data_IF_168450122907
#
_entry.id   IF_168450122907
#
_cell.length_a   1.000
_cell.length_b   1.000
_cell.length_c   1.000
_cell.angle_alpha   90.00
_cell.angle_beta   90.00
_cell.angle_gamma   90.00
#
_symmetry.space_group_name_H-M   'P 1'
#
loop_
_entity.id
_entity.type
_entity.pdbx_description
1 polymer ?
#
# COMPACT_ATOMS: atom_id res chain seq x y z
N UNK A 1 11.72 -18.58 57.31
CA UNK A 1 10.80 -18.72 58.50
C UNK A 1 11.24 -17.29 59.00
N UNK A 2 10.54 -15.86 58.39
CA UNK A 2 9.96 -15.74 59.11
C UNK A 2 9.90 -14.76 60.20
N UNK A 3 9.50 -13.39 60.36
CA UNK A 3 8.02 -12.29 60.17
C UNK A 3 8.73 -11.08 60.06
N UNK A 4 8.80 -10.38 59.23
CA UNK A 4 7.47 -8.99 59.05
C UNK A 4 7.60 -8.01 59.64
N UNK A 5 7.42 -6.84 59.13
CA UNK A 5 6.53 -5.30 59.06
C UNK A 5 6.71 -4.53 60.02
N UNK A 6 7.02 -3.06 59.99
CA UNK A 6 6.42 -1.84 60.05
C UNK A 6 7.09 -1.63 61.76
N UNK A 7 7.55 -0.11 61.00
CA UNK A 7 7.20 1.42 62.07
C UNK A 7 7.14 2.72 60.78
N UNK A 8 6.45 2.98 60.78
CA UNK A 8 5.96 4.10 59.99
C UNK A 8 5.83 5.44 61.10
N UNK A 9 6.90 6.35 61.36
CA UNK A 9 6.49 8.21 61.42
C UNK A 9 7.62 9.01 61.74
N UNK A 10 7.18 10.25 61.47
CA UNK A 10 7.23 10.83 62.12
C UNK A 10 9.04 11.85 61.93
N UNK A 11 9.17 12.97 61.00
CA UNK A 11 9.40 14.52 61.18
C UNK A 11 9.53 14.92 59.71
N UNK A 12 8.75 16.52 59.41
CA UNK A 12 9.05 17.75 60.61
C UNK A 12 9.40 18.15 59.59
N UNK A 13 8.40 19.66 59.16
CA UNK A 13 8.43 20.57 58.40
C UNK A 13 9.84 21.54 58.10
N UNK A 14 10.68 21.50 57.38
CA UNK A 14 10.73 22.76 57.04
C UNK A 14 11.14 22.97 55.59
N UNK A 15 10.35 24.13 54.36
CA UNK A 15 9.60 25.74 54.69
C UNK A 15 11.05 26.22 54.03
N UNK A 16 10.19 26.65 52.99
CA UNK A 16 10.80 27.40 51.96
C UNK A 16 9.96 28.03 51.43
N UNK A 17 8.88 29.07 51.23
CA UNK A 17 8.37 29.30 50.05
C UNK A 17 9.65 29.97 49.20
N UNK A 18 9.23 29.54 47.88
CA UNK A 18 10.68 30.20 46.28
C UNK A 18 9.57 30.54 45.01
N UNK A 19 8.78 31.53 45.75
CA UNK A 19 8.66 31.64 43.81
C UNK A 19 7.63 31.33 43.06
N UNK A 20 6.33 31.39 43.21
CA UNK A 20 5.73 31.39 42.59
C UNK A 20 5.67 32.54 41.03
N UNK A 21 7.08 32.03 40.40
CA UNK A 21 7.48 31.98 38.53
C UNK A 21 6.00 31.38 38.36
N UNK A 22 5.23 32.29 37.35
CA UNK A 22 4.22 31.81 36.36
C UNK A 22 4.70 31.00 35.88
N UNK A 23 4.90 29.53 35.61
CA UNK A 23 4.68 28.56 35.08
C UNK A 23 3.56 28.38 33.99
N UNK A 24 3.19 29.52 33.61
CA UNK A 24 2.66 29.13 32.14
C UNK A 24 3.50 28.40 30.70
N UNK A 25 4.39 27.71 31.20
CA UNK A 25 4.95 27.05 30.13
C UNK A 25 3.90 25.63 29.84
N UNK A 26 2.69 26.27 29.34
CA UNK A 26 1.65 25.35 28.36
C UNK A 26 2.36 24.46 27.90
N UNK A 27 2.35 23.35 28.42
CA UNK A 27 3.09 21.63 27.95
C UNK A 27 2.15 21.89 26.49
N UNK A 28 3.10 22.28 25.27
CA UNK A 28 2.45 21.76 23.81
C UNK A 28 2.54 20.24 24.28
N UNK A 29 1.13 19.64 24.08
CA UNK A 29 1.10 18.24 23.65
C UNK A 29 1.08 17.84 22.25
N UNK A 30 0.71 18.94 21.63
CA UNK A 30 0.86 18.72 20.30
C UNK A 30 2.01 17.74 19.56
N UNK A 31 3.75 19.03 19.75
CA UNK A 31 4.89 18.24 20.12
C UNK A 31 5.63 16.97 20.49
N UNK A 32 4.38 16.96 21.43
CA UNK A 32 4.62 15.01 22.02
C UNK A 32 3.85 13.64 21.37
N UNK A 33 3.07 14.46 19.95
CA UNK A 33 2.56 13.43 19.17
C UNK A 33 2.90 13.90 18.04
N UNK A 34 3.94 14.82 17.75
CA UNK A 34 4.77 15.18 16.44
C UNK A 34 5.18 13.69 15.69
N UNK A 35 4.46 13.23 14.23
CA UNK A 35 4.94 12.44 13.64
C UNK A 35 6.16 12.97 12.89
N UNK A 36 7.34 12.46 12.27
CA UNK A 36 8.51 12.78 11.67
C UNK A 36 7.90 12.62 10.13
N UNK A 37 8.57 14.07 9.59
CA UNK A 37 8.19 13.71 7.86
C UNK A 37 8.46 12.58 7.14
N UNK A 38 7.47 11.76 6.31
CA UNK A 38 8.11 10.23 5.48
C UNK A 38 8.91 11.07 4.41
N UNK A 39 9.93 10.23 3.92
CA UNK A 39 10.95 10.49 2.82
C UNK A 39 10.18 10.03 1.50
N UNK A 40 9.49 10.77 0.81
CA UNK A 40 8.47 10.46 -0.35
C UNK A 40 9.86 10.10 -1.66
N UNK A 41 9.68 8.94 -1.58
CA UNK A 41 9.91 8.42 -2.83
C UNK A 41 9.42 7.78 -4.02
N UNK A 42 9.96 7.65 -5.47
CA UNK A 42 8.77 7.34 -6.42
C UNK A 42 9.71 5.58 -6.31
N UNK A 43 10.16 4.97 -6.24
CA UNK A 43 10.53 4.00 -6.05
C UNK A 43 10.67 3.27 -4.25
N UNK A 44 10.16 2.44 -3.93
CA UNK A 44 10.02 1.70 -2.82
C UNK A 44 11.26 0.87 -2.80
N UNK A 45 12.36 0.92 -1.89
CA UNK A 45 13.55 0.21 -1.64
C UNK A 45 12.34 -1.62 -1.38
N UNK A 46 13.22 -2.63 -1.80
CA UNK A 46 12.88 -3.96 -1.61
C UNK A 46 12.07 -3.80 0.22
N UNK A 47 13.59 -3.50 1.22
CA UNK A 47 13.48 -3.86 2.57
C UNK A 47 12.00 -2.85 2.70
N UNK A 48 11.89 -1.87 2.81
CA UNK A 48 10.66 -1.09 2.97
C UNK A 48 10.00 -1.14 2.39
N UNK A 49 9.58 -1.72 1.19
CA UNK A 49 8.11 -2.83 0.93
C UNK A 49 7.28 -3.13 1.48
N UNK A 50 6.19 -3.33 1.60
CA UNK A 50 4.97 -3.42 2.86
C UNK A 50 4.95 -4.71 2.38
N UNK A 51 4.63 -5.68 3.88
CA UNK A 51 4.66 -6.85 4.03
C UNK A 51 3.10 -7.74 4.65
N UNK A 52 2.10 -8.50 3.72
CA UNK A 52 0.91 -8.76 4.61
C UNK A 52 0.83 -10.23 3.92
N UNK A 53 1.30 -11.07 5.30
CA UNK A 53 0.90 -12.50 5.03
C UNK A 53 -0.02 -12.97 5.94
N UNK A 54 -1.60 -13.64 5.07
CA UNK A 54 -2.27 -13.97 5.60
C UNK A 54 -1.93 -15.25 7.08
N UNK A 55 -0.87 -16.05 6.74
CA UNK A 55 -0.60 -16.89 7.49
C UNK A 55 1.10 -16.13 7.68
N UNK A 56 1.19 -16.27 9.13
CA UNK A 56 2.46 -16.32 9.15
C UNK A 56 3.44 -17.26 10.12
N UNK A 57 3.38 -18.25 9.89
CA UNK A 57 3.79 -19.36 10.86
C UNK A 57 5.59 -20.08 10.46
N UNK A 58 5.50 -20.23 11.67
CA UNK A 58 7.19 -20.66 11.38
C UNK A 58 7.10 -22.04 10.59
N UNK A 59 5.99 -23.28 9.89
CA UNK A 59 6.03 -24.01 9.06
C UNK A 59 5.28 -23.53 7.78
N UNK A 60 5.33 -22.60 7.52
CA UNK A 60 4.88 -22.49 5.99
C UNK A 60 6.09 -22.21 5.16
N UNK A 61 5.68 -22.98 4.36
CA UNK A 61 6.05 -23.78 3.04
C UNK A 61 6.90 -22.51 2.26
N UNK A 62 6.51 -21.56 2.10
CA UNK A 62 6.86 -20.57 1.38
C UNK A 62 8.17 -19.62 1.55
N UNK A 63 8.73 -19.88 2.96
CA UNK A 63 10.05 -19.73 3.49
C UNK A 63 10.39 -19.91 2.63
N UNK A 64 10.98 -21.36 2.28
CA UNK A 64 12.10 -22.44 2.21
C UNK A 64 11.74 -22.65 0.64
N UNK A 65 11.31 -21.98 -0.38
CA UNK A 65 10.85 -22.33 -1.72
C UNK A 65 12.36 -22.48 -2.39
N UNK A 66 12.94 -23.34 -2.82
CA UNK A 66 13.72 -23.62 -3.92
C UNK A 66 13.42 -23.51 -5.22
N UNK A 67 14.35 -22.60 -6.02
CA UNK A 67 13.95 -22.40 -6.99
C UNK A 67 14.28 -23.50 -8.29
N UNK A 68 15.32 -24.54 -7.72
CA UNK A 68 15.26 -25.70 -8.27
C UNK A 68 14.11 -26.81 -8.53
N UNK A 69 13.33 -26.60 -7.01
CA UNK A 69 12.49 -27.85 -7.09
C UNK A 69 11.21 -27.69 -7.40
N UNK A 70 10.75 -25.77 -7.13
CA UNK A 70 10.13 -25.05 -7.36
C UNK A 70 9.52 -25.67 -8.77
N UNK A 71 7.97 -26.03 -8.76
CA UNK A 71 6.77 -25.95 -9.93
C UNK A 71 6.02 -25.33 -9.81
N UNK A 72 5.07 -24.81 -10.83
CA UNK A 72 3.63 -24.14 -11.14
C UNK A 72 3.00 -25.53 -12.40
N UNK A 73 1.63 -25.51 -11.87
CA UNK A 73 0.97 -26.43 -12.59
C UNK A 73 0.02 -25.18 -13.08
N UNK A 74 -0.23 -25.25 -14.52
CA UNK A 74 -1.80 -24.57 -14.83
C UNK A 74 -2.66 -25.79 -15.65
N UNK A 75 -4.09 -25.56 -15.19
CA UNK A 75 -4.79 -26.56 -15.45
C UNK A 75 -6.17 -26.19 -15.51
N UNK A 76 -7.24 -26.59 -15.68
CA UNK A 76 -8.76 -26.44 -15.44
C UNK A 76 -8.77 -26.06 -16.90
N UNK A 77 -10.10 -25.49 -17.59
CA UNK A 77 -10.59 -24.85 -18.57
C UNK A 77 -9.19 -24.72 -19.83
N UNK A 78 -8.49 -25.61 -20.37
CA UNK A 78 -7.48 -25.11 -20.81
C UNK A 78 -6.97 -26.51 -22.01
N UNK A 79 -6.53 -26.54 -23.10
CA UNK A 79 -6.77 -27.51 -24.03
C UNK A 79 -5.24 -28.36 -23.79
N UNK A 80 -4.00 -27.51 -22.97
CA UNK A 80 -3.21 -28.23 -22.81
C UNK A 80 -2.05 -27.86 -21.62
N UNK A 81 -2.65 -28.60 -20.71
CA UNK A 81 -2.36 -28.34 -19.29
C UNK A 81 -1.10 -28.65 -19.04
N UNK A 82 0.24 -27.49 -18.34
CA UNK A 82 1.28 -27.76 -17.94
C UNK A 82 1.64 -27.58 -16.81
N UNK A 83 3.19 -28.16 -17.11
CA UNK A 83 4.25 -28.09 -15.44
C UNK A 83 4.94 -27.76 -15.81
N UNK A 84 5.37 -26.27 -15.35
CA UNK A 84 6.47 -25.11 -15.76
C UNK A 84 7.23 -25.17 -14.32
N UNK A 85 8.65 -25.36 -14.62
CA UNK A 85 10.07 -24.88 -13.49
C UNK A 85 10.36 -23.74 -14.20
N UNK A 86 10.76 -23.37 -13.04
CA UNK A 86 12.28 -22.33 -13.00
C UNK A 86 12.76 -21.93 -14.53
N UNK A 87 13.07 -23.08 -14.86
CA UNK A 87 13.71 -22.90 -15.94
C UNK A 87 12.89 -22.40 -17.62
N UNK A 88 11.51 -23.02 -17.66
CA UNK A 88 10.80 -22.93 -18.29
C UNK A 88 10.45 -21.10 -18.27
N UNK A 89 9.73 -20.22 -17.42
CA UNK A 89 10.12 -19.30 -16.89
C UNK A 89 10.48 -18.28 -18.01
N UNK A 90 12.06 -18.36 -17.47
CA UNK A 90 13.07 -18.02 -18.24
C UNK A 90 13.47 -17.58 -19.46
N UNK A 91 12.58 -19.05 -20.28
CA UNK A 91 12.66 -18.89 -21.53
C UNK A 91 11.65 -18.02 -22.46
N UNK A 92 10.82 -17.54 -21.80
CA UNK A 92 9.78 -17.03 -22.23
C UNK A 92 10.09 -15.43 -22.46
N UNK A 93 9.23 -14.78 -22.74
CA UNK A 93 9.89 -13.17 -23.22
C UNK A 93 9.63 -12.61 -21.86
N UNK A 94 10.35 -11.59 -21.23
CA UNK A 94 9.76 -11.27 -20.29
C UNK A 94 9.56 -9.71 -20.58
N UNK A 95 8.95 -8.69 -19.69
CA UNK A 95 8.78 -7.40 -19.83
C UNK A 95 9.06 -6.63 -18.35
N UNK A 96 8.69 -5.17 -18.33
CA UNK A 96 9.07 -4.39 -17.32
C UNK A 96 7.81 -3.69 -16.75
N UNK A 97 7.34 -3.75 -15.88
CA UNK A 97 6.50 -2.86 -15.85
C UNK A 97 6.64 -1.82 -14.19
N UNK A 98 6.17 -0.66 -13.78
CA UNK A 98 6.18 0.29 -12.89
C UNK A 98 5.08 0.01 -12.47
N UNK A 99 4.98 -0.41 -11.36
CA UNK A 99 2.83 -0.59 -10.60
C UNK A 99 3.09 -0.82 -9.29
N UNK A 100 2.24 0.30 -8.26
CA UNK A 100 2.37 0.34 -7.03
C UNK A 100 1.57 -0.84 -6.40
N UNK A 101 1.73 -1.57 -5.85
CA UNK A 101 0.98 -2.27 -4.64
C UNK A 101 0.67 -1.34 -3.64
N UNK A 102 -0.92 -1.98 -3.31
CA UNK A 102 -1.64 -1.35 -2.04
C UNK A 102 -2.72 -2.37 -1.01
N UNK A 103 -1.90 -2.26 0.21
CA UNK A 103 -3.07 -3.24 0.73
C UNK A 103 -4.69 -2.82 0.68
N UNK A 104 -5.40 -3.22 0.69
CA UNK A 104 -7.26 -3.11 1.73
C UNK A 104 -7.57 -2.66 2.56
N UNK A 105 -6.07 -3.27 3.16
CA UNK A 105 -6.70 -2.65 4.74
C UNK A 105 -6.11 -1.08 5.31
N UNK A 106 -5.45 -0.14 3.83
CA UNK A 106 -4.77 0.68 4.09
C UNK A 106 -5.67 2.22 4.10
N UNK A 107 -5.86 2.37 5.30
CA UNK A 107 -6.20 4.15 5.84
C UNK A 107 -5.85 5.50 4.69
N UNK A 108 -6.21 6.39 4.94
CA UNK A 108 -5.86 7.09 5.00
C UNK A 108 -4.90 7.61 5.16
N UNK A 109 -3.89 8.28 4.49
CA UNK A 109 -2.72 8.47 4.96
C UNK A 109 -1.76 7.37 5.61
N UNK A 110 -1.88 6.28 5.32
CA UNK A 110 -1.39 5.06 5.76
C UNK A 110 -0.32 4.74 5.04
N UNK A 111 0.55 3.25 5.32
CA UNK A 111 1.68 2.95 4.63
C UNK A 111 2.04 1.93 4.51
N UNK A 112 0.86 1.59 3.84
CA UNK A 112 0.60 -0.16 3.50
C UNK A 112 0.46 -0.63 2.03
N UNK A 113 1.67 0.41 1.11
CA UNK A 113 1.24 0.61 -0.04
C UNK A 113 3.15 0.57 -0.58
N UNK A 114 3.66 0.38 -1.80
CA UNK A 114 4.75 0.21 -2.28
C UNK A 114 5.07 0.48 -3.63
N UNK A 115 5.57 1.23 -4.62
CA UNK A 115 6.01 1.10 -5.93
C UNK A 115 7.12 0.67 -6.40
N UNK A 116 7.46 0.10 -7.33
CA UNK A 116 8.33 -1.00 -7.68
C UNK A 116 8.50 -1.10 -9.48
N UNK A 117 9.38 -1.54 -10.09
CA UNK A 117 9.91 -2.29 -10.67
C UNK A 117 9.49 -3.62 -10.71
N UNK A 118 8.83 -4.31 -11.60
CA UNK A 118 8.32 -5.38 -11.81
C UNK A 118 8.43 -5.72 -13.38
N UNK A 119 9.30 -7.21 -12.97
CA UNK A 119 10.09 -7.86 -14.34
C UNK A 119 9.36 -9.13 -13.52
N UNK A 120 8.48 -10.07 -15.30
CA UNK A 120 7.79 -11.33 -15.43
C UNK A 120 7.68 -11.19 -16.75
N UNK A 121 6.77 -12.28 -16.90
CA UNK A 121 6.52 -13.13 -17.64
C UNK A 121 4.51 -12.86 -18.29
N UNK A 122 4.40 -12.40 -18.87
CA UNK A 122 2.60 -12.12 -19.33
C UNK A 122 1.78 -12.90 -19.01
N UNK A 123 0.91 -12.98 -18.45
CA UNK A 123 0.11 -14.10 -17.70
C UNK A 123 -1.21 -14.73 -19.08
N UNK A 124 -1.35 -13.40 -19.88
CA UNK A 124 -2.29 -13.61 -21.20
C UNK A 124 -1.01 -14.33 -22.08
N UNK A 125 -0.27 -14.11 -22.13
CA UNK A 125 0.50 -15.42 -23.67
C UNK A 125 0.49 -16.40 -22.75
N UNK A 126 0.47 -16.70 -21.55
CA UNK A 126 1.12 -18.10 -20.71
C UNK A 126 -0.60 -18.73 -21.23
N UNK A 127 -1.35 -17.84 -20.45
CA UNK A 127 -2.79 -18.65 -20.93
C UNK A 127 -3.36 -19.23 -22.26
N UNK A 128 -2.75 -17.85 -23.16
CA UNK A 128 -3.03 -18.39 -24.66
C UNK A 128 -2.19 -19.56 -25.27
N UNK A 129 -1.08 -19.88 -24.39
CA UNK A 129 -0.39 -21.29 -24.48
C UNK A 129 -0.98 -22.16 -24.01
N UNK A 130 -1.19 -22.61 -22.79
CA UNK A 130 -1.98 -23.62 -22.40
C UNK A 130 -3.43 -23.50 -23.50
N UNK A 131 -3.77 -23.09 -23.92
CA UNK A 131 -5.50 -22.63 -24.87
C UNK A 131 -6.15 -22.49 -23.87
N UNK A 132 -6.12 -21.62 -22.89
CA UNK A 132 -7.63 -21.58 -22.11
C UNK A 132 -8.96 -20.87 -22.99
N UNK A 133 -9.68 -22.11 -22.53
CA UNK A 133 -11.46 -21.66 -23.45
C UNK A 133 -11.65 -20.48 -23.15
N UNK A 134 -11.98 -19.35 -23.94
CA UNK A 134 -12.02 -17.41 -23.55
C UNK A 134 -14.13 -18.02 -23.70
N UNK A 135 -14.11 -19.46 -24.34
CA UNK A 135 -15.97 -19.24 -24.39
C UNK A 135 -16.46 -19.34 -23.04
N UNK A 136 -15.83 -20.82 -22.09
CA UNK A 136 -16.39 -21.24 -20.89
C UNK A 136 -15.80 -20.75 -19.36
N UNK A 137 -14.29 -20.14 -20.08
CA UNK A 137 -13.42 -19.56 -18.87
C UNK A 137 -13.91 -18.32 -18.31
N UNK A 138 -14.38 -18.12 -17.04
CA UNK A 138 -14.99 -16.76 -15.93
C UNK A 138 -13.94 -16.36 -14.94
N UNK A 139 -13.02 -17.27 -14.81
CA UNK A 139 -11.96 -16.86 -13.75
C UNK A 139 -11.03 -17.47 -13.87
N UNK A 140 -9.77 -17.11 -13.24
CA UNK A 140 -8.29 -17.53 -13.09
C UNK A 140 -8.08 -17.52 -11.95
N UNK A 141 -7.71 -18.62 -11.24
CA UNK A 141 -7.48 -19.02 -9.73
C UNK A 141 -5.86 -19.31 -9.25
N UNK A 142 -5.52 -18.53 -8.66
CA UNK A 142 -4.42 -18.53 -8.00
C UNK A 142 -4.33 -19.75 -6.83
N UNK A 143 -3.31 -20.16 -6.45
CA UNK A 143 -2.56 -20.45 -5.37
C UNK A 143 -0.99 -20.61 -5.17
N UNK A 144 -1.20 -19.99 -3.77
CA UNK A 144 0.04 -20.06 -3.09
C UNK A 144 0.63 -21.31 -2.67
N UNK A 145 2.06 -21.40 -2.06
CA UNK A 145 2.73 -22.34 -1.76
C UNK A 145 2.25 -22.11 0.44
N UNK A 146 1.63 -21.02 0.66
CA UNK A 146 1.44 -20.71 1.90
C UNK A 146 0.00 -21.18 2.26
N UNK A 147 -0.88 -21.60 0.84
CA UNK A 147 -2.07 -22.25 1.00
C UNK A 147 -3.11 -20.48 0.57
N UNK A 148 -2.39 -19.59 0.39
CA UNK A 148 -3.71 -18.58 -0.10
C UNK A 148 -3.93 -18.79 -1.07
N UNK A 149 -5.18 -18.24 -1.48
CA UNK A 149 -6.01 -18.69 -2.86
C UNK A 149 -6.74 -17.33 -3.07
N UNK A 150 -7.19 -16.83 -4.17
CA UNK A 150 -8.08 -15.96 -5.10
C UNK A 150 -8.06 -16.01 -6.25
N UNK A 151 -8.26 -15.50 -7.23
CA UNK A 151 -8.94 -15.24 -8.34
C UNK A 151 -9.13 -14.23 -8.66
N UNK A 152 -9.49 -13.66 -10.14
CA UNK A 152 -9.18 -12.58 -11.04
C UNK A 152 -10.05 -13.26 -11.99
N UNK A 153 -11.11 -11.97 -12.64
CA UNK A 153 -12.07 -12.02 -13.89
C UNK A 153 -10.98 -12.72 -14.67
N UNK A 154 -11.63 -13.75 -15.96
CA UNK A 154 -10.45 -14.20 -16.84
C UNK A 154 -10.51 -12.88 -17.85
N UNK A 155 -11.16 -11.78 -18.02
CA UNK A 155 -11.02 -10.53 -19.08
C UNK A 155 -9.69 -10.14 -18.24
N UNK A 156 -9.67 -9.40 -16.97
CA UNK A 156 -8.99 -9.38 -16.67
C UNK A 156 -7.37 -9.86 -16.65
N UNK A 157 -7.72 -11.57 -16.24
CA UNK A 157 -6.18 -12.37 -16.41
C UNK A 157 -5.75 -11.95 -18.01
N UNK A 158 -6.53 -11.63 -18.97
CA UNK A 158 -5.97 -11.52 -20.20
C UNK A 158 -5.45 -9.98 -20.75
N UNK A 159 -5.46 -9.35 -20.03
CA UNK A 159 -4.67 -8.19 -20.07
C UNK A 159 -3.13 -7.95 -20.12
N UNK A 160 -2.60 -6.89 -20.60
CA UNK A 160 -1.19 -7.08 -21.41
C UNK A 160 -0.13 -6.86 -19.90
N UNK A 161 -0.85 -6.02 -18.87
CA UNK A 161 0.00 -5.49 -17.61
C UNK A 161 0.01 -6.87 -16.73
N UNK A 162 -0.70 -7.94 -17.07
CA UNK A 162 -0.92 -9.06 -16.23
C UNK A 162 0.27 -9.58 -15.85
N UNK A 163 1.02 -9.89 -14.98
CA UNK A 163 2.48 -10.61 -15.50
C UNK A 163 2.62 -11.81 -14.06
N UNK A 164 3.71 -12.91 -13.97
CA UNK A 164 3.88 -13.44 -13.15
C UNK A 164 5.52 -13.14 -12.70
N UNK A 165 5.15 -12.04 -11.80
CA UNK A 165 6.70 -11.49 -11.64
C UNK A 165 7.54 -12.12 -11.34
N UNK A 166 8.94 -12.02 -11.33
CA UNK A 166 10.07 -13.02 -10.53
C UNK A 166 11.48 -12.23 -10.21
N UNK A 167 11.41 -10.74 -10.64
CA UNK A 167 12.23 -10.03 -10.13
C UNK A 167 11.26 -8.95 -9.90
N UNK A 168 12.04 -7.77 -8.31
CA UNK A 168 11.51 -6.87 -7.52
C UNK A 168 12.58 -5.91 -8.09
N UNK A 169 12.88 -4.44 -8.60
CA UNK A 169 13.16 -3.41 -8.88
C UNK A 169 15.07 -3.86 -9.03
N UNK A 170 15.30 -4.64 -10.43
CA UNK A 170 15.76 -5.34 -11.04
C UNK A 170 16.59 -6.39 -10.26
N UNK A 171 16.44 -6.69 -8.90
CA UNK A 171 16.74 -7.38 -8.18
C UNK A 171 16.34 -9.21 -8.07
N UNK A 172 16.95 -10.03 -7.58
CA UNK A 172 15.66 -11.28 -7.59
C UNK A 172 14.67 -11.40 -6.59
N UNK A 173 13.11 -11.59 -6.56
CA UNK A 173 12.18 -11.33 -5.78
C UNK A 173 12.68 -11.77 -3.89
N UNK A 174 12.51 -10.82 -3.43
CA UNK A 174 12.59 -11.35 -2.02
C UNK A 174 11.88 -12.02 -1.63
N UNK A 175 12.14 -12.71 -0.76
CA UNK A 175 11.13 -14.12 -0.37
C UNK A 175 9.69 -13.19 0.52
N UNK A 176 9.94 -12.16 1.46
CA UNK A 176 8.77 -11.79 2.29
C UNK A 176 7.69 -11.30 0.84
N UNK A 177 7.81 -11.55 -0.35
CA UNK A 177 7.47 -11.02 -1.51
C UNK A 177 7.21 -11.94 -3.00
N UNK A 178 7.38 -12.87 -2.10
CA UNK A 178 6.62 -14.03 -3.13
C UNK A 178 7.54 -14.67 -4.29
N UNK A 179 9.25 -14.53 -3.68
CA UNK A 179 9.93 -15.68 -4.48
C UNK A 179 9.89 -16.89 -4.06
N UNK A 180 9.59 -17.93 -5.85
CA UNK A 180 10.23 -17.29 -6.74
C UNK A 180 9.22 -16.47 -7.41
N UNK A 181 8.25 -16.75 -7.84
CA UNK A 181 7.00 -15.99 -8.45
C UNK A 181 5.42 -15.38 -7.87
N UNK A 182 5.34 -14.09 -8.46
CA UNK A 182 3.99 -13.63 -8.08
C UNK A 182 3.06 -13.05 -8.61
N UNK A 183 1.97 -12.93 -8.90
CA UNK A 183 1.13 -12.54 -9.46
C UNK A 183 0.93 -10.55 -9.27
N UNK A 184 1.13 -10.32 -10.44
CA UNK A 184 0.90 -8.73 -10.44
C UNK A 184 -0.39 -8.47 -11.22
N UNK A 185 -1.32 -7.38 -10.53
CA UNK A 185 -2.65 -7.14 -11.05
C UNK A 185 -2.60 -5.98 -10.98
N UNK A 186 -2.13 -5.22 -12.19
CA UNK A 186 -2.61 -3.71 -12.05
C UNK A 186 -3.60 -3.31 -11.55
N UNK A 187 -4.00 -1.98 -10.71
CA UNK A 187 -5.32 -1.06 -10.40
C UNK A 187 -5.53 -2.54 -8.99
N UNK A 188 -5.58 -3.37 -9.06
CA UNK A 188 -6.22 -4.26 -7.88
C UNK A 188 -5.00 -4.28 -6.61
N UNK A 189 -6.16 -4.43 -5.89
CA UNK A 189 -5.59 -4.64 -4.23
C UNK A 189 -4.79 -5.80 -3.88
N UNK A 190 -3.32 -5.62 -3.36
CA UNK A 190 -2.64 -6.78 -2.77
C UNK A 190 -3.33 -8.29 -2.53
N UNK A 191 -4.67 -8.28 -2.28
CA UNK A 191 -5.17 -9.16 -1.46
C UNK A 191 -5.50 -10.12 -2.85
N UNK A 192 -5.54 -9.84 -4.40
CA UNK A 192 -5.61 -10.20 -5.08
C UNK A 192 -3.90 -10.11 -5.68
N UNK A 193 -3.04 -10.19 -5.78
CA UNK A 193 -1.78 -10.57 -5.77
C UNK A 193 -1.29 -11.59 -5.26
N UNK A 194 -1.73 -12.73 -5.37
CA UNK A 194 -1.38 -13.89 -4.98
C UNK A 194 0.34 -14.29 -5.19
N UNK A 195 0.86 -14.15 -4.13
CA UNK A 195 2.75 -14.54 -3.55
C UNK A 195 2.51 -16.22 -3.60
N UNK A 196 4.11 -16.80 -4.15
CA UNK A 196 4.43 -17.95 -4.11
C UNK A 196 4.05 -19.17 -4.67
N UNK A 197 3.24 -18.57 -6.21
CA UNK A 197 2.34 -19.55 -6.81
C UNK A 197 3.05 -20.59 -7.30
N UNK A 198 1.92 -21.40 -6.69
CA UNK A 198 2.33 -23.45 -7.49
C UNK A 198 0.83 -23.79 -7.97
N UNK A 199 0.32 -22.91 -8.22
CA UNK A 199 -1.08 -23.64 -9.05
C UNK A 199 -1.94 -22.20 -9.49
N UNK A 200 -2.07 -22.43 -11.16
CA UNK A 200 -2.68 -21.59 -11.69
C UNK A 200 -4.12 -22.32 -12.62
N UNK A 201 -5.14 -22.53 -12.35
CA UNK A 201 -6.57 -23.26 -12.75
C UNK A 201 -7.63 -21.86 -13.40
N UNK A 202 -7.63 -22.56 -14.48
CA UNK A 202 -9.11 -21.81 -15.69
C UNK A 202 -9.80 -22.44 -15.25
N UNK A 203 -10.97 -21.43 -14.49
CA UNK A 203 -12.07 -22.18 -14.14
C UNK A 203 -13.31 -21.47 -14.83
N UNK A 204 -14.17 -22.09 -14.79
CA UNK A 204 -15.88 -21.92 -15.61
C UNK A 204 -16.53 -21.05 -14.68
N UNK A 205 -16.26 -21.16 -13.87
CA UNK A 205 -17.51 -20.45 -12.64
C UNK A 205 -16.88 -19.16 -11.88
N UNK A 206 -17.73 -18.62 -11.26
CA UNK A 206 -17.27 -17.49 -9.80
C UNK A 206 -16.62 -18.17 -9.00
N UNK A 207 -15.13 -18.04 -8.70
CA UNK A 207 -14.50 -18.58 -7.96
C UNK A 207 -14.43 -17.58 -6.48
N UNK A 208 -15.00 -17.58 -5.34
CA UNK A 208 -14.83 -16.63 -3.59
C UNK A 208 -13.06 -17.05 -3.85
N UNK A 209 -12.43 -16.55 -3.32
CA UNK A 209 -11.15 -16.67 -2.61
C UNK A 209 -11.11 -16.51 -1.36
N UNK A 210 -9.81 -17.03 -0.45
CA UNK A 210 -9.85 -16.95 1.00
C UNK A 210 -9.96 -15.88 1.56
N UNK A 211 -9.85 -14.21 1.20
CA UNK A 211 -10.79 -13.13 2.38
C UNK A 211 -12.39 -12.87 1.56
N UNK A 212 -12.81 -13.06 0.33
CA UNK A 212 -14.17 -12.84 0.14
C UNK A 212 -14.95 -13.63 1.02
N UNK A 213 -14.25 -15.11 0.84
CA UNK A 213 -15.26 -15.97 1.98
C UNK A 213 -15.39 -15.58 3.20
N UNK A 214 -14.57 -14.34 3.60
CA UNK A 214 -14.35 -13.78 4.83
C UNK A 214 -15.53 -12.26 4.95
N UNK A 215 -16.06 -12.18 3.95
CA UNK A 215 -16.88 -11.02 3.97
C UNK A 215 -16.17 -9.93 3.30
N UNK A 216 -14.91 -9.96 2.54
CA UNK A 216 -13.93 -8.96 1.53
C UNK A 216 -14.53 -9.04 0.15
N UNK A 217 -14.69 -8.04 -0.21
CA UNK A 217 -14.81 -7.47 -1.80
C UNK A 217 -14.42 -8.08 -2.86
N UNK A 218 -14.96 -8.51 -3.79
CA UNK A 218 -13.96 -9.91 -4.69
C UNK A 218 -13.73 -9.10 -5.86
N UNK A 219 -14.82 -8.04 -6.45
CA UNK A 219 -13.42 -7.06 -7.29
C UNK A 219 -11.92 -6.84 -6.83
N UNK A 220 -12.14 -6.27 -5.49
CA UNK A 220 -11.02 -5.68 -5.12
C UNK A 220 -10.14 -4.54 -5.47
N UNK A 221 -11.31 -3.86 -6.26
CA UNK A 221 -10.34 -2.22 -7.59
C UNK A 221 -9.73 -1.56 -6.14
N UNK A 222 -8.45 -1.00 -6.76
CA UNK A 222 -8.12 0.09 -5.49
C UNK A 222 -8.83 1.70 -5.77
N UNK A 223 -9.16 2.45 -4.49
CA UNK A 223 -9.57 3.70 -4.68
C UNK A 223 -8.82 4.48 -4.52
N UNK A 224 -8.93 5.96 -5.38
CA UNK A 224 -7.96 6.81 -5.38
C UNK A 224 -7.37 7.26 -3.87
N UNK A 225 -6.29 7.26 -3.88
CA UNK A 225 -5.65 7.60 -2.41
C UNK A 225 -5.03 8.48 -2.77
N UNK A 226 -4.36 9.79 -1.60
CA UNK A 226 -3.51 10.87 -1.12
C UNK A 226 -3.10 10.69 -0.43
N UNK A 227 -1.71 10.93 0.02
CA UNK A 227 -0.88 10.58 1.41
C UNK A 227 -0.26 12.32 1.10
N UNK A 228 0.07 13.06 2.12
CA UNK A 228 0.97 13.95 2.85
C UNK A 228 1.97 13.24 3.51
N UNK A 229 3.39 13.15 3.17
CA UNK A 229 4.28 12.81 3.51
C UNK A 229 5.17 13.93 4.44
N UNK A 230 5.25 14.97 4.18
CA UNK A 230 6.63 16.08 4.77
C UNK A 230 5.32 17.21 4.39
N UNK A 231 4.92 18.12 5.62
CA UNK A 231 5.70 17.74 6.78
C UNK A 231 4.53 16.96 7.09
N UNK A 232 5.03 16.30 8.28
CA UNK A 232 4.02 15.16 9.37
C UNK A 232 3.25 16.05 10.24
N UNK A 233 2.57 14.90 10.37
CA UNK A 233 1.43 15.55 11.62
C UNK A 233 1.80 16.18 13.41
N UNK A 234 1.51 17.26 13.09
CA UNK A 234 1.73 17.87 14.48
C UNK A 234 3.08 18.68 14.02
N UNK A 235 3.98 18.67 13.38
CA UNK A 235 5.15 18.91 12.99
C UNK A 235 5.39 20.73 13.11
N UNK A 236 6.63 21.20 14.01
CA UNK A 236 6.50 22.61 14.01
C UNK A 236 7.24 23.13 12.74
N UNK A 237 6.82 24.07 12.38
CA UNK A 237 7.32 24.27 10.79
C UNK A 237 7.80 26.04 10.71
N UNK A 238 8.70 26.16 10.47
CA UNK A 238 9.17 27.82 10.52
C UNK A 238 9.68 28.12 9.38
N UNK A 239 9.68 29.61 8.91
CA UNK A 239 9.89 30.22 8.15
C UNK A 239 8.92 30.72 7.12
N UNK A 240 8.97 31.71 6.02
CA UNK A 240 7.61 31.99 5.43
C UNK A 240 6.94 31.24 4.46
N UNK A 241 7.64 30.01 3.92
CA UNK A 241 7.55 29.00 3.10
C UNK A 241 7.27 28.08 3.25
N UNK A 242 6.20 27.26 2.93
CA UNK A 242 6.27 25.97 3.49
C UNK A 242 6.11 24.88 2.62
N UNK A 243 6.51 23.76 2.50
CA UNK A 243 6.95 22.87 1.35
C UNK A 243 5.64 21.65 1.46
N UNK A 244 4.62 21.88 0.87
CA UNK A 244 4.36 20.29 0.75
C UNK A 244 4.43 18.96 0.15
N UNK A 245 5.04 17.82 0.54
CA UNK A 245 5.32 16.66 -0.44
C UNK A 245 4.53 15.43 -0.09
N UNK A 246 4.13 14.63 -1.20
CA UNK A 246 3.70 13.40 -0.80
C UNK A 246 2.90 12.79 -2.20
N UNK A 247 2.45 11.66 -1.91
CA UNK A 247 1.94 10.83 -3.08
C UNK A 247 0.56 10.92 -3.18
N UNK A 248 0.47 10.25 -4.46
CA UNK A 248 -1.78 9.96 -4.91
C UNK A 248 -1.48 8.63 -6.10
N UNK A 249 -2.57 7.89 -5.86
CA UNK A 249 -2.69 6.94 -6.94
C UNK A 249 -3.72 6.65 -7.21
N UNK A 250 -4.33 6.53 -8.20
CA UNK A 250 -6.02 6.31 -8.68
C UNK A 250 -6.22 4.73 -9.18
N UNK A 251 -5.33 3.74 -8.48
CA UNK A 251 -5.64 2.43 -8.69
C UNK A 251 -5.75 2.23 -10.29
N UNK A 252 -6.66 1.72 -10.68
CA UNK A 252 -6.87 1.81 -12.05
C UNK A 252 -6.72 2.63 -12.98
N UNK A 253 -7.09 3.79 -12.63
CA UNK A 253 -6.63 5.13 -13.68
C UNK A 253 -5.28 5.85 -12.65
N UNK A 254 -4.49 6.56 -13.87
CA UNK A 254 -3.34 7.67 -12.71
C UNK A 254 -4.18 9.27 -12.78
N UNK A 255 -3.37 9.33 -11.53
CA UNK A 255 -3.90 10.77 -11.51
C UNK A 255 -3.44 12.14 -12.59
N UNK A 256 -4.41 13.24 -12.59
CA UNK A 256 -3.99 14.02 -13.26
C UNK A 256 -4.22 15.30 -12.28
N UNK A 257 -4.88 14.98 -11.29
CA UNK A 257 -4.50 16.49 -10.26
C UNK A 257 -4.44 15.87 -9.05
N UNK A 258 -3.86 16.45 -7.93
CA UNK A 258 -3.75 16.32 -6.97
C UNK A 258 -4.31 17.80 -5.95
N UNK A 259 -4.76 17.83 -4.91
CA UNK A 259 -5.19 19.53 -4.27
C UNK A 259 -4.95 19.13 -2.74
N UNK A 260 -4.55 20.17 -2.41
CA UNK A 260 -4.38 20.45 -1.04
C UNK A 260 -5.49 21.39 -0.37
N UNK A 261 -6.27 21.63 0.46
CA UNK A 261 -6.81 22.70 1.31
C UNK A 261 -6.20 22.92 2.72
N UNK A 262 -6.60 24.07 2.98
CA UNK A 262 -6.02 24.93 4.02
C UNK A 262 -7.07 25.48 5.17
N UNK A 263 -8.55 24.77 4.59
CA UNK A 263 -9.45 25.70 5.33
C UNK A 263 -10.37 24.95 5.66
N UNK A 264 -10.33 23.57 5.76
CA UNK A 264 -11.25 22.71 6.38
C UNK A 264 -11.93 22.29 5.08
N UNK A 265 -11.61 21.86 3.99
CA UNK A 265 -12.39 21.50 2.60
C UNK A 265 -12.73 22.35 2.25
N UNK A 266 -12.70 23.50 2.51
CA UNK A 266 -14.02 24.65 1.26
C UNK A 266 -13.52 25.41 0.21
N UNK A 267 -11.87 25.31 0.38
CA UNK A 267 -11.11 25.58 -1.11
C UNK A 267 -9.64 24.31 -1.48
N UNK A 268 -9.82 24.15 -2.77
CA UNK A 268 -8.94 23.53 -3.24
C UNK A 268 -7.82 23.88 -3.88
N UNK A 269 -6.51 24.08 -3.48
CA UNK A 269 -5.15 24.79 -4.63
C UNK A 269 -4.43 23.19 -4.96
N UNK A 270 -3.95 23.58 -6.39
CA UNK A 270 -3.77 22.72 -7.79
C UNK A 270 -1.91 22.26 -7.11
N UNK A 271 -1.59 21.17 -6.57
CA UNK A 271 -0.60 20.67 -6.78
C UNK A 271 0.58 20.49 -8.07
N UNK A 272 1.51 20.44 -7.67
CA UNK A 272 2.31 20.37 -9.28
C UNK A 272 2.68 18.81 -8.94
N UNK A 273 2.72 18.16 -9.65
CA UNK A 273 2.66 16.49 -10.01
C UNK A 273 3.61 16.40 -10.56
N UNK A 274 4.87 15.33 -10.41
CA UNK A 274 5.69 14.69 -11.18
C UNK A 274 5.50 13.88 -12.05
N UNK A 275 6.23 13.84 -13.15
CA UNK A 275 5.66 12.81 -14.57
C UNK A 275 5.68 11.62 -14.45
N UNK A 276 4.23 10.60 -14.16
CA UNK A 276 4.46 9.51 -13.84
C UNK A 276 5.43 8.41 -15.00
N UNK A 277 6.08 7.78 -14.34
CA UNK A 277 6.67 6.37 -15.01
C UNK A 277 5.65 5.54 -16.06
N UNK A 278 4.71 5.35 -15.40
CA UNK A 278 3.49 4.22 -15.65
C UNK A 278 2.08 4.83 -15.22
N UNK A 279 1.01 4.21 -15.72
CA UNK A 279 -0.20 4.31 -15.52
C UNK A 279 -0.54 3.75 -14.39
N UNK A 280 0.09 2.68 -14.12
CA UNK A 280 0.09 2.08 -12.71
C UNK A 280 0.91 2.11 -11.64
N UNK A 281 1.45 3.24 -11.74
CA UNK A 281 1.97 4.00 -11.04
C UNK A 281 1.50 4.74 -9.88
N UNK A 282 2.19 5.51 -8.63
CA UNK A 282 1.92 6.56 -7.71
C UNK A 282 2.45 7.81 -8.71
N UNK A 283 1.76 8.76 -8.34
CA UNK A 283 2.60 9.99 -8.31
C UNK A 283 3.08 10.82 -6.87
N UNK A 284 4.33 11.16 -7.45
CA UNK A 284 4.49 12.15 -6.72
C UNK A 284 4.36 13.77 -6.83
N UNK A 285 3.77 13.94 -5.87
CA UNK A 285 3.20 15.66 -6.11
C UNK A 285 3.90 16.72 -4.96
N UNK A 286 4.21 17.92 -5.54
CA UNK A 286 4.64 19.35 -4.44
C UNK A 286 3.82 20.32 -4.65
N UNK A 287 4.14 20.88 -3.41
CA UNK A 287 3.02 22.06 -2.95
C UNK A 287 3.48 23.33 -2.04
N UNK A 288 4.06 24.59 -2.56
CA UNK A 288 4.47 25.43 -1.52
C UNK A 288 3.95 25.96 -1.47
N UNK A 289 3.32 26.27 0.07
CA UNK A 289 2.01 27.34 0.52
C UNK A 289 2.86 28.55 1.57
N UNK A 290 3.40 29.48 0.63
CA UNK A 290 3.42 30.81 1.28
C UNK A 290 2.67 31.28 2.53
N UNK A 291 3.40 31.78 3.39
CA UNK A 291 2.21 32.93 3.88
C UNK A 291 1.30 32.33 5.08
N UNK A 292 1.45 30.83 5.37
CA UNK A 292 0.60 30.45 6.44
C UNK A 292 0.30 31.15 7.83
N UNK A 293 -0.81 31.20 8.06
CA UNK A 293 -1.10 31.78 9.69
C UNK A 293 -0.77 31.16 10.72
N UNK A 294 0.52 32.12 11.68
CA UNK A 294 0.88 31.42 12.47
C UNK A 294 -0.27 30.38 13.76
N UNK A 295 0.17 29.84 14.12
CA UNK A 295 -0.33 28.68 14.93
C UNK A 295 -0.87 27.04 14.24
N UNK A 296 -1.57 26.98 14.60
CA UNK A 296 -2.26 25.11 14.13
C UNK A 296 -3.43 25.51 13.06
N UNK A 297 -2.11 25.16 11.58
CA UNK A 297 -3.25 24.79 10.79
C UNK A 297 -3.26 23.29 10.09
N UNK A 298 -5.10 22.80 10.04
CA UNK A 298 -5.23 21.77 9.93
C UNK A 298 -5.17 21.40 7.64
N UNK A 299 -4.69 20.73 7.50
CA UNK A 299 -4.53 20.33 5.92
C UNK A 299 -4.51 19.26 5.50
N UNK A 300 -5.73 19.43 4.40
CA UNK A 300 -6.11 18.18 4.15
C UNK A 300 -5.98 18.17 1.95
N UNK A 301 -5.60 16.59 1.73
CA UNK A 301 -5.16 16.20 0.36
C UNK A 301 -6.34 15.60 -0.24
N UNK A 302 -6.47 15.70 -1.72
CA UNK A 302 -7.23 15.27 -2.31
C UNK A 302 -6.46 14.78 -4.00
N UNK A 303 -7.05 13.47 -4.38
CA UNK A 303 -6.82 13.28 -5.86
C UNK A 303 -7.98 13.32 -6.47
N UNK A 304 -7.57 13.55 -7.98
CA UNK A 304 -8.66 12.94 -9.33
C UNK A 304 -7.57 12.67 -10.01
N UNK A 305 -8.31 11.75 -10.41
CA UNK A 305 -8.07 11.03 -11.92
C UNK A 305 -7.97 11.38 -12.97
N UNK A 306 -7.40 10.27 -14.02
CA UNK A 306 -7.90 10.92 -15.26
C UNK A 306 -8.89 10.68 -16.20
N UNK A 307 -9.81 10.14 -15.36
CA UNK A 307 -11.41 10.19 -15.53
C UNK A 307 -12.30 11.29 -15.03
N UNK A 308 -11.77 12.14 -14.18
CA UNK A 308 -12.27 13.37 -13.33
C UNK A 308 -12.81 12.82 -12.54
N UNK A 309 -12.75 11.76 -12.10
CA UNK A 309 -12.92 11.22 -10.65
C UNK A 309 -12.26 11.68 -9.36
N UNK A 310 -12.99 12.09 -8.69
CA UNK A 310 -12.77 12.85 -7.23
C UNK A 310 -12.29 12.00 -6.36
N UNK A 311 -11.43 11.81 -5.62
CA UNK A 311 -10.92 11.30 -3.75
C UNK A 311 -12.19 11.49 -2.90
N UNK A 312 -12.93 10.36 -2.63
CA UNK A 312 -13.95 11.03 -1.72
C UNK A 312 -13.66 11.09 -0.61
N UNK A 313 -14.38 12.20 0.42
CA UNK A 313 -14.10 12.17 1.78
C UNK A 313 -14.88 11.67 2.38
N UNK A 314 -15.81 10.86 1.77
CA UNK A 314 -16.32 9.71 2.98
C UNK A 314 -15.43 8.66 3.53
N UNK A 315 -15.60 8.48 4.91
CA UNK A 315 -14.77 7.89 5.64
C UNK A 315 -15.63 6.66 5.59
N UNK A 316 -15.02 5.57 5.41
CA UNK A 316 -15.29 4.38 5.25
C UNK A 316 -14.51 3.41 6.13
N UNK A 317 -14.75 2.44 6.83
CA UNK A 317 -13.85 1.46 7.21
C UNK A 317 -13.10 0.52 6.13
N UNK A 318 -11.81 -0.02 6.68
CA UNK A 318 -11.64 -1.54 5.88
C UNK A 318 -12.44 -2.64 5.07
N UNK A 319 -13.16 -3.17 5.70
CA UNK A 319 -14.08 -3.99 5.73
C UNK A 319 -15.33 -3.66 5.12
N UNK A 320 -16.05 -3.70 4.50
CA UNK A 320 -15.39 -4.79 2.84
C UNK A 320 -14.39 -4.62 1.89
N UNK A 321 -14.71 -2.86 2.08
CA UNK A 321 -14.33 -2.89 0.42
C UNK A 321 -13.48 -1.78 0.17
N UNK A 322 -12.05 -1.86 1.14
CA UNK A 322 -11.11 -1.16 1.34
C UNK A 322 -11.48 0.66 1.82
N UNK A 323 -10.55 0.76 2.95
CA UNK A 323 -10.92 2.41 3.16
C UNK A 323 -10.75 3.34 2.10
N UNK A 324 -11.94 4.51 2.68
CA UNK A 324 -11.85 5.51 2.14
C UNK A 324 -11.99 6.93 3.13
N UNK A 325 -11.91 8.14 2.56
CA UNK A 325 -11.78 9.09 2.85
C UNK A 325 -10.53 10.28 2.18
N UNK A 326 -10.45 11.38 2.96
CA UNK A 326 -9.12 12.51 2.80
C UNK A 326 -8.17 12.07 4.30
N UNK A 327 -6.92 12.13 3.32
CA UNK A 327 -5.66 12.06 4.66
C UNK A 327 -5.55 13.51 4.96
N UNK A 328 -5.53 14.29 6.06
CA UNK A 328 -5.35 15.50 6.87
C UNK A 328 -4.09 15.38 7.99
N UNK A 329 -3.59 16.46 7.68
CA UNK A 329 -2.56 16.23 9.04
C UNK A 329 -2.80 18.21 9.50
N UNK A 330 -1.88 17.70 10.88
CA UNK A 330 -2.26 19.52 11.60
C UNK A 330 -0.94 19.92 11.74
N UNK A 331 -0.46 21.33 11.10
CA UNK A 331 1.21 21.38 11.38
C UNK A 331 0.81 22.58 12.45
N UNK A 332 1.88 23.40 12.98
CA UNK A 332 2.17 24.32 13.84
C UNK A 332 3.22 25.41 13.14
N UNK A 333 2.66 26.43 12.99
CA UNK A 333 3.86 27.29 12.50
C UNK A 333 4.09 28.16 13.18
N UNK A 334 5.00 28.28 13.26
CA UNK A 334 5.84 29.24 14.13
C UNK A 334 6.80 30.60 13.70
N UNK A 335 6.10 31.68 12.88
CA UNK A 335 6.18 32.85 12.54
C UNK A 335 7.61 33.28 13.45
N UNK A 336 9.01 33.70 12.74
CA UNK A 336 10.00 34.08 13.20
C UNK A 336 9.93 35.64 14.17
#
# INVERSE_FOLDING_TARGET
>A
MDITRRKLFQLGSLGTLVGLGSLTGGCDLGSMFAVPPRETRYFTPNEKFYTVNYMDSPYNLSRDLDQEQWQMVVKGAVANPMVLKWRDLLNRRPFDQVSTLMCIDTLPGGTSLGNAIWRGISLKELLIEAGADAETARDVIFRGADAYHDSIPFERAMHDEVMLAYLMNGEKLPKAHGFPVRLIVPGLYGIKNVKWITEIEVYNGDYQGYWQRKGWTDEGTIHIFSRIDSPGHYQDIRGPNVQFRGIAFGGPNSIAQVQLSFDQEKTWLDATIEPPQSPWSWVVWNYQRPDMPEGKSMVSVRAIDTTGTVQTSTITRPQPNGATGLHSIVVNVQNA
#
